data_IF_044606056271
#
_entry.id   IF_044606056271
#
_cell.length_a   1.000
_cell.length_b   1.000
_cell.length_c   1.000
_cell.angle_alpha   90.00
_cell.angle_beta   90.00
_cell.angle_gamma   90.00
#
_symmetry.space_group_name_H-M   'P 1'
#
loop_
_entity.id
_entity.type
_entity.pdbx_description
1 polymer ?
#
# COMPACT_ATOMS: atom_id res chain seq x y z
N UNK A 1 2.67 -5.76 17.09
CA UNK A 1 2.87 -4.31 16.41
C UNK A 1 1.82 -3.39 16.65
N UNK A 2 2.48 -1.90 16.28
CA UNK A 2 2.27 -0.92 16.54
C UNK A 2 1.54 -0.92 15.17
N UNK A 3 1.77 -0.99 13.77
CA UNK A 3 1.56 -1.13 12.68
C UNK A 3 0.11 -1.91 12.47
N UNK A 4 0.45 -3.31 12.96
CA UNK A 4 -1.00 -3.80 12.75
C UNK A 4 -2.34 -3.87 13.23
N UNK A 5 -2.05 -2.78 14.91
CA UNK A 5 -3.29 -2.53 15.33
C UNK A 5 -4.17 -1.40 14.72
N UNK A 6 -3.19 -0.15 13.84
CA UNK A 6 -3.27 0.77 13.19
C UNK A 6 -4.22 0.52 11.78
N UNK A 7 -3.39 -0.74 11.61
CA UNK A 7 -4.05 -1.14 9.81
C UNK A 7 -5.80 -1.72 10.45
N UNK A 8 -5.64 -2.50 11.81
CA UNK A 8 -7.05 -2.80 12.19
C UNK A 8 -7.76 -1.90 12.17
N UNK A 9 -7.74 -0.55 12.67
CA UNK A 9 -8.32 0.73 13.18
C UNK A 9 -8.69 1.30 11.27
N UNK A 10 -8.18 1.06 10.79
CA UNK A 10 -7.99 1.74 9.24
C UNK A 10 -8.86 1.26 8.04
N UNK A 11 -8.99 2.22 7.30
CA UNK A 11 -10.47 1.71 6.33
C UNK A 11 -9.10 1.20 5.15
N UNK A 12 -8.47 1.85 5.05
CA UNK A 12 -7.61 1.61 3.38
C UNK A 12 -6.25 2.03 4.15
N UNK A 13 -5.23 1.61 3.75
CA UNK A 13 -3.74 1.55 4.26
C UNK A 13 -2.69 2.00 3.17
N UNK A 14 -1.66 2.51 2.91
CA UNK A 14 -0.97 2.48 1.61
C UNK A 14 0.36 1.78 2.49
N UNK A 15 1.12 1.21 1.62
CA UNK A 15 2.17 0.36 2.51
C UNK A 15 3.41 1.11 1.22
N UNK A 16 4.67 1.50 1.68
CA UNK A 16 5.90 2.16 1.04
C UNK A 16 6.79 0.81 1.65
N UNK A 17 7.55 0.83 0.09
CA UNK A 17 9.16 0.11 0.22
C UNK A 17 10.04 0.81 -1.05
N UNK A 18 11.51 1.28 -0.21
CA UNK A 18 12.57 0.78 -1.24
C UNK A 18 12.10 -0.64 -2.06
N UNK A 19 13.12 -0.49 -3.19
CA UNK A 19 13.30 -1.54 -4.23
C UNK A 19 15.02 -1.96 -3.21
N UNK A 20 15.07 -3.17 -2.79
CA UNK A 20 16.44 -4.19 -1.72
C UNK A 20 16.40 -5.17 -2.83
N UNK A 21 17.46 -5.29 -3.67
CA UNK A 21 17.55 -6.27 -4.23
C UNK A 21 16.27 -7.03 -5.14
N UNK A 22 15.92 -6.12 -5.89
CA UNK A 22 14.31 -6.47 -6.50
C UNK A 22 13.38 -7.11 -5.74
N UNK A 23 13.41 -6.31 -4.56
CA UNK A 23 12.21 -7.28 -3.51
C UNK A 23 11.88 -6.38 -2.78
N UNK A 24 11.20 -5.94 -2.07
CA UNK A 24 10.51 -5.01 -1.06
C UNK A 24 11.56 -5.21 0.20
N UNK A 25 11.55 -4.24 1.19
CA UNK A 25 12.44 -3.97 2.28
C UNK A 25 11.93 -5.16 3.45
N UNK A 26 13.32 -5.57 4.04
CA UNK A 26 12.96 -7.07 5.23
C UNK A 26 11.79 -6.88 6.27
N UNK A 27 12.04 -5.34 6.69
CA UNK A 27 10.66 -5.23 7.55
C UNK A 27 9.03 -4.49 7.23
N UNK A 28 9.49 -4.46 5.83
CA UNK A 28 7.80 -4.53 5.48
C UNK A 28 7.54 -5.66 4.71
N UNK A 29 8.80 -6.81 4.40
CA UNK A 29 8.03 -8.02 4.21
C UNK A 29 7.44 -8.73 5.70
N UNK A 30 8.75 -8.72 6.43
CA UNK A 30 8.09 -9.03 7.68
C UNK A 30 6.37 -8.70 8.37
N UNK A 31 6.63 -6.91 7.85
CA UNK A 31 4.68 -6.89 8.48
C UNK A 31 3.66 -7.81 7.79
N UNK A 32 3.68 -7.70 5.87
CA UNK A 32 3.02 -8.72 5.12
C UNK A 32 3.42 -9.88 5.70
N UNK A 33 4.03 -10.56 5.98
CA UNK A 33 3.96 -11.82 6.30
C UNK A 33 3.17 -12.22 7.71
N UNK A 34 3.21 -11.54 8.75
CA UNK A 34 2.34 -11.43 9.84
C UNK A 34 0.85 -11.23 9.74
N UNK A 35 0.90 -9.52 8.85
CA UNK A 35 -0.58 -9.56 8.37
C UNK A 35 -1.46 -10.59 7.83
N UNK A 36 -1.03 -10.99 6.49
CA UNK A 36 -1.37 -12.23 5.83
C UNK A 36 -1.72 -13.72 6.83
N UNK A 37 -0.91 -13.73 7.74
CA UNK A 37 -1.34 -14.95 8.50
C UNK A 37 -3.00 -14.28 9.54
N UNK A 38 -2.80 -12.90 9.53
CA UNK A 38 -4.33 -12.14 10.06
C UNK A 38 -5.59 -12.09 9.54
N UNK A 39 -5.61 -12.92 8.34
CA UNK A 39 -6.57 -12.81 7.31
C UNK A 39 -7.27 -12.00 7.36
N UNK A 40 -6.77 -10.34 6.65
CA UNK A 40 -7.46 -9.14 6.40
C UNK A 40 -8.48 -9.52 5.74
N UNK A 41 -9.72 -8.78 6.06
CA UNK A 41 -10.97 -8.49 4.89
C UNK A 41 -11.17 -7.14 5.16
N UNK A 42 -12.33 -6.35 4.39
CA UNK A 42 -13.15 -5.22 4.61
C UNK A 42 -11.81 -3.89 4.12
N UNK A 43 -10.88 -4.09 3.96
CA UNK A 43 -9.83 -3.08 3.46
C UNK A 43 -9.19 -2.56 2.21
N UNK A 44 -9.28 -1.82 2.09
CA UNK A 44 -8.88 -0.94 0.75
C UNK A 44 -7.20 -0.75 0.83
N UNK A 45 -6.23 -1.23 -0.20
CA UNK A 45 -4.67 -0.72 -0.14
C UNK A 45 -4.12 -0.33 -1.25
N UNK A 46 -3.56 0.13 -0.96
CA UNK A 46 -2.00 0.31 -2.52
C UNK A 46 -0.61 0.57 -1.79
N UNK A 47 0.01 0.43 -3.06
CA UNK A 47 1.25 0.03 -2.66
C UNK A 47 2.34 1.47 -3.54
N UNK A 48 3.51 2.17 -2.67
CA UNK A 48 4.14 2.67 -3.15
C UNK A 48 5.49 2.52 -3.04
N UNK A 49 6.68 3.28 -3.89
CA UNK A 49 8.07 2.90 -3.51
C UNK A 49 9.30 3.71 -4.21
N UNK A 50 10.36 3.70 -3.67
CA UNK A 50 11.55 4.47 -4.56
C UNK A 50 12.33 3.20 -5.19
N UNK A 51 12.74 3.37 -6.24
CA UNK A 51 14.03 2.25 -6.64
C UNK A 51 15.33 2.78 -7.39
N UNK A 52 16.62 2.66 -7.47
CA UNK A 52 17.56 2.95 -8.23
C UNK A 52 17.58 2.50 -10.01
N UNK A 53 17.25 1.03 -9.93
CA UNK A 53 17.30 0.47 -11.41
C UNK A 53 15.92 -0.35 -11.34
N UNK A 54 16.29 -1.37 -11.15
CA UNK A 54 15.64 -3.06 -11.75
C UNK A 54 13.87 -2.77 -11.05
N UNK A 55 13.42 -1.81 -9.88
CA UNK A 55 12.51 -1.59 -9.44
C UNK A 55 11.88 -3.09 -8.82
N UNK A 56 10.92 -3.28 -8.52
CA UNK A 56 10.56 -4.39 -8.31
C UNK A 56 9.15 -4.57 -6.62
N UNK A 57 10.17 -3.43 -5.63
CA UNK A 57 9.05 -3.93 -4.65
C UNK A 57 7.90 -3.50 -4.53
N UNK A 58 7.30 -2.51 -5.27
CA UNK A 58 5.80 -2.45 -5.65
C UNK A 58 5.35 -3.38 -5.91
N UNK A 59 5.63 -4.01 -7.41
CA UNK A 59 5.33 -5.09 -7.81
C UNK A 59 5.16 -6.27 -6.58
N UNK A 60 6.11 -6.75 -5.91
CA UNK A 60 6.09 -7.38 -4.63
C UNK A 60 5.28 -7.06 -3.31
N UNK A 61 4.98 -5.85 -3.38
CA UNK A 61 3.77 -6.36 -2.17
C UNK A 61 2.49 -5.89 -3.23
N UNK A 62 2.39 -5.67 -4.12
CA UNK A 62 0.85 -5.92 -4.74
C UNK A 62 0.61 -7.39 -4.85
N UNK A 63 1.34 -8.33 -5.18
CA UNK A 63 1.66 -9.82 -5.38
C UNK A 63 0.73 -10.35 -4.04
N UNK A 64 1.54 -9.74 -2.45
CA UNK A 64 0.98 -9.92 -1.28
C UNK A 64 -0.24 -9.51 -0.95
N UNK A 65 -0.73 -8.38 -1.44
CA UNK A 65 -2.04 -7.82 -1.40
C UNK A 65 -3.10 -8.43 -2.57
N UNK A 66 -2.39 -9.85 -3.23
CA UNK A 66 -3.65 -10.12 -4.38
C UNK A 66 -3.75 -11.78 -3.26
N UNK A 67 -2.28 -12.15 -2.73
CA UNK A 67 -2.46 -13.26 -1.84
C UNK A 67 -3.54 -13.18 -0.69
N UNK A 68 -3.48 -12.04 -0.15
CA UNK A 68 -4.61 -11.48 1.28
C UNK A 68 -5.78 -11.03 0.39
N UNK A 69 -6.45 -11.21 -0.86
CA UNK A 69 -7.34 -10.87 -0.99
C UNK A 69 -8.29 -9.56 -0.84
N UNK A 70 -7.13 -8.20 -0.71
CA UNK A 70 -7.70 -7.18 -0.34
C UNK A 70 -8.58 -6.43 -1.20
N UNK A 71 -8.52 -5.69 -1.42
CA UNK A 71 -9.09 -4.91 -2.19
C UNK A 71 -7.93 -3.58 -2.78
N UNK A 72 -7.69 -3.78 -3.84
CA UNK A 72 -6.41 -3.29 -4.33
C UNK A 72 -6.62 -2.02 -5.62
N UNK A 73 -6.01 -0.19 -5.12
CA UNK A 73 -5.78 0.26 -5.92
C UNK A 73 -4.62 0.54 -6.87
N UNK A 74 -4.74 0.00 -8.05
CA UNK A 74 -4.12 0.10 -9.25
C UNK A 74 -4.25 1.32 -10.06
N UNK A 75 -3.22 1.76 -10.70
CA UNK A 75 -1.27 1.50 -10.59
C UNK A 75 -1.38 2.08 -9.26
N UNK A 76 0.19 1.59 -8.55
CA UNK A 76 0.76 2.26 -7.43
C UNK A 76 1.42 3.45 -8.06
N UNK A 77 2.41 3.99 -6.89
CA UNK A 77 3.84 5.21 -7.38
C UNK A 77 4.84 4.47 -7.00
N UNK A 78 5.45 4.60 -8.30
CA UNK A 78 7.27 4.54 -7.89
C UNK A 78 8.30 5.66 -8.53
N UNK A 79 9.29 5.89 -7.65
CA UNK A 79 9.98 6.98 -7.49
C UNK A 79 11.55 6.61 -8.11
N UNK A 80 12.08 7.40 -9.18
CA UNK A 80 13.48 6.68 -9.64
C UNK A 80 14.18 7.95 -8.17
N UNK A 81 15.35 6.96 -8.01
CA UNK A 81 16.12 7.48 -6.65
C UNK A 81 15.75 8.52 -5.86
N UNK A 82 16.18 9.68 -5.19
CA UNK A 82 15.31 10.62 -4.45
C UNK A 82 14.24 11.83 -5.15
N UNK A 83 13.18 11.83 -4.79
CA UNK A 83 11.85 12.91 -5.08
C UNK A 83 12.36 13.93 -5.29
N UNK A 84 12.18 14.01 -6.60
CA UNK A 84 12.44 15.36 -7.04
C UNK A 84 10.84 16.59 -6.67
N UNK A 85 10.67 17.68 -6.85
CA UNK A 85 9.42 18.75 -6.37
C UNK A 85 8.27 17.95 -7.43
N UNK A 86 8.62 17.32 -8.84
CA UNK A 86 7.55 17.12 -9.53
C UNK A 86 6.92 15.89 -8.85
N UNK A 87 7.50 14.81 -8.58
CA UNK A 87 7.75 13.66 -7.51
C UNK A 87 7.05 13.62 -6.71
N UNK A 88 7.16 14.29 -5.62
CA UNK A 88 6.10 15.08 -4.56
C UNK A 88 4.99 15.90 -5.01
N UNK A 89 4.73 16.05 -6.18
CA UNK A 89 3.50 16.88 -6.41
C UNK A 89 2.39 15.19 -6.76
N UNK A 90 3.50 14.31 -7.19
CA UNK A 90 2.81 13.08 -7.64
C UNK A 90 2.36 12.24 -6.75
N UNK A 91 3.38 12.33 -5.48
CA UNK A 91 2.90 11.37 -4.67
C UNK A 91 1.98 12.11 -4.18
N UNK A 92 1.73 13.69 -3.67
CA UNK A 92 0.72 14.28 -2.83
C UNK A 92 -0.72 13.83 -3.58
N UNK A 93 -0.95 13.77 -4.90
CA UNK A 93 -1.89 13.51 -6.29
C UNK A 93 -2.32 12.45 -5.96
N UNK A 94 -1.60 11.06 -5.79
CA UNK A 94 -1.54 9.86 -5.16
C UNK A 94 -2.27 9.84 -4.24
N UNK A 95 -1.96 10.51 -2.47
CA UNK A 95 -2.21 9.92 -1.18
C UNK A 95 -4.15 10.73 -1.69
N UNK A 96 -4.22 11.77 -2.68
CA UNK A 96 -5.70 12.53 -2.73
C UNK A 96 -6.37 11.91 -3.42
N UNK A 97 -6.34 10.95 -4.26
CA UNK A 97 -6.87 9.84 -5.29
C UNK A 97 -7.11 8.73 -4.01
N UNK A 98 -6.02 8.30 -4.13
CA UNK A 98 -6.38 7.13 -2.57
C UNK A 98 -7.65 7.35 -1.50
N UNK A 99 -7.43 8.51 -1.06
CA UNK A 99 -8.14 9.03 -0.20
C UNK A 99 -9.73 9.01 -0.37
N UNK A 100 -9.79 9.48 -1.47
CA UNK A 100 -11.23 9.29 -2.52
C UNK A 100 -11.77 8.54 -2.31
N UNK A 101 -11.05 7.30 -2.97
CA UNK A 101 -11.21 6.28 -3.34
C UNK A 101 -11.15 5.16 -2.19
N UNK A 102 -10.98 5.32 -0.77
CA UNK A 102 -11.37 4.86 0.63
C UNK A 102 -12.62 5.21 1.34
N UNK A 103 -12.72 6.62 1.17
CA UNK A 103 -14.06 7.32 0.99
C UNK A 103 -14.84 6.68 0.62
N UNK A 104 -15.08 6.47 -0.83
CA UNK A 104 -16.14 5.71 -1.89
C UNK A 104 -15.99 4.05 -1.32
N UNK A 105 -15.10 3.55 -0.99
CA UNK A 105 -15.03 1.87 -0.58
C UNK A 105 -15.95 1.81 0.82
N UNK A 106 -15.52 2.83 1.42
CA UNK A 106 -16.21 2.77 2.53
C UNK A 106 -17.67 2.76 3.45
N UNK A 107 -18.22 3.55 1.90
CA UNK A 107 -20.28 3.69 2.00
C UNK A 107 -20.62 2.48 2.08
N UNK A 108 -19.91 1.39 1.45
CA UNK A 108 -20.14 0.01 1.58
C UNK A 108 -21.11 -0.13 2.57
N UNK A 109 -20.41 -0.02 3.80
CA UNK A 109 -20.05 -0.03 4.87
C UNK A 109 -21.17 0.28 5.46
N UNK A 110 -21.45 2.26 5.65
CA UNK A 110 -22.49 3.01 6.65
C UNK A 110 -23.92 2.95 5.87
N UNK A 111 -24.39 1.39 4.98
CA UNK A 111 -25.30 0.99 4.77
C UNK A 111 -25.99 -0.23 5.51
N UNK A 112 -24.83 -0.55 6.04
CA UNK A 112 -25.04 -2.08 6.63
C UNK A 112 -25.03 -2.32 8.34
N UNK A 113 -25.76 -0.76 8.70
CA UNK A 113 -25.89 -0.76 10.14
C UNK A 113 -26.99 -0.33 9.92
#
# INVERSE_FOLDING_TARGET
SAAIKEFWQSRGCLIGSPTFNNLMYPTIAEFLYHLRGLRPKNRIAAAFGSYGWGGGAVKEIYEEFKRMGLEIVEPGLEVLYRPSLEDENKCYDFGRDFARKVKEYHKKFEKAD
#
